data_IF_402729773370
#
_entry.id   IF_402729773370
#
_cell.length_a   1.000
_cell.length_b   1.000
_cell.length_c   1.000
_cell.angle_alpha   90.00
_cell.angle_beta   90.00
_cell.angle_gamma   90.00
#
_symmetry.space_group_name_H-M   'P 1'
#
loop_
_entity.id
_entity.type
_entity.pdbx_description
1 polymer ?
#
# COMPACT_ATOMS: atom_id res chain seq x y z
N UNK A 1 4.44 1.06 0.57
CA UNK A 1 3.98 0.79 1.10
C UNK A 1 3.30 -0.62 1.99
N UNK A 2 3.80 -1.52 2.02
CA UNK A 2 2.70 -2.63 2.15
C UNK A 2 3.33 -3.19 3.61
N UNK A 3 4.15 -2.43 4.57
CA UNK A 3 4.57 -2.92 5.80
C UNK A 3 4.52 -1.66 6.91
N UNK A 4 3.72 -0.48 6.00
CA UNK A 4 3.96 0.65 7.39
C UNK A 4 4.88 1.56 7.36
N UNK A 5 5.78 1.27 6.92
CA UNK A 5 7.22 1.82 6.63
C UNK A 5 7.19 3.45 6.03
N UNK A 6 7.96 4.57 6.36
CA UNK A 6 7.89 5.53 5.44
C UNK A 6 8.56 5.93 4.04
N UNK A 7 8.30 6.43 2.90
CA UNK A 7 9.99 6.36 2.44
C UNK A 7 10.94 6.43 2.93
N UNK A 8 10.73 7.19 3.92
CA UNK A 8 12.10 7.62 4.60
C UNK A 8 13.22 6.20 5.35
N UNK A 9 12.28 5.33 5.91
CA UNK A 9 12.51 4.27 6.41
C UNK A 9 12.84 3.21 5.45
N UNK A 10 12.49 3.36 4.24
CA UNK A 10 12.60 2.25 2.96
C UNK A 10 13.95 3.00 2.57
N UNK A 11 14.34 4.14 2.32
CA UNK A 11 15.92 4.45 1.91
C UNK A 11 16.83 4.38 3.03
N UNK A 12 16.69 4.33 4.28
CA UNK A 12 17.60 3.63 5.22
C UNK A 12 17.80 2.39 5.53
N UNK A 13 16.89 1.23 5.25
CA UNK A 13 16.28 -0.15 5.09
C UNK A 13 17.64 -0.55 3.74
N UNK A 14 17.29 0.06 2.67
CA UNK A 14 17.82 -0.14 1.06
C UNK A 14 19.66 0.37 1.44
N UNK A 15 19.60 1.08 2.34
CA UNK A 15 21.11 1.74 2.70
C UNK A 15 21.97 1.35 3.59
N UNK A 16 21.27 0.62 4.17
CA UNK A 16 21.94 -0.43 5.46
C UNK A 16 22.24 -1.38 5.24
N UNK A 17 21.15 -2.16 4.25
CA UNK A 17 21.37 -3.44 3.57
C UNK A 17 21.69 -4.05 2.43
N UNK A 18 21.76 -2.87 1.96
CA UNK A 18 22.05 -2.80 0.35
C UNK A 18 23.34 -1.94 -0.08
N UNK A 19 23.74 -1.39 1.13
CA UNK A 19 24.71 0.12 0.07
C UNK A 19 24.22 1.00 -0.70
N UNK A 20 23.13 0.84 -1.48
CA UNK A 20 22.05 1.66 -2.64
C UNK A 20 21.46 2.62 -1.89
N UNK A 21 21.81 3.86 -2.39
CA UNK A 21 21.38 5.14 -2.45
C UNK A 21 20.26 5.66 -3.23
N UNK A 22 18.97 5.39 -3.04
CA UNK A 22 17.64 5.52 -4.18
C UNK A 22 16.77 6.66 -3.54
N UNK A 23 16.49 7.32 -4.63
CA UNK A 23 15.63 8.52 -4.83
C UNK A 23 14.26 8.53 -3.96
N UNK A 24 13.62 9.36 -3.42
CA UNK A 24 11.93 9.39 -2.99
C UNK A 24 11.19 9.14 -4.67
N UNK A 25 12.03 9.68 -5.89
CA UNK A 25 10.97 9.71 -6.76
C UNK A 25 10.86 8.09 -6.81
N UNK A 26 12.45 7.29 -7.07
CA UNK A 26 12.74 5.94 -7.91
C UNK A 26 11.50 5.10 -6.85
N UNK A 27 11.45 5.42 -5.68
CA UNK A 27 10.44 4.29 -4.49
C UNK A 27 9.28 4.93 -4.85
N UNK A 28 9.04 5.92 -5.36
CA UNK A 28 7.69 6.56 -5.49
C UNK A 28 7.08 6.26 -6.43
N UNK A 29 7.60 6.20 -8.20
CA UNK A 29 7.56 5.31 -9.29
C UNK A 29 7.25 3.61 -9.43
N UNK A 30 8.68 3.17 -8.51
CA UNK A 30 8.44 2.03 -7.81
C UNK A 30 6.59 1.50 -7.43
N UNK A 31 6.24 2.26 -6.59
CA UNK A 31 5.19 2.13 -5.92
C UNK A 31 3.85 2.17 -6.71
N UNK A 32 4.15 2.78 -7.58
CA UNK A 32 2.77 3.61 -8.91
C UNK A 32 2.68 2.39 -9.53
N UNK A 33 4.03 1.52 -10.28
CA UNK A 33 4.14 0.14 -10.89
C UNK A 33 2.88 -0.51 -10.54
N UNK A 34 2.92 -0.99 -9.09
CA UNK A 34 2.54 -1.90 -8.26
C UNK A 34 0.37 -1.68 -8.40
N UNK A 35 0.53 -0.24 -8.75
CA UNK A 35 -1.30 -0.07 -8.48
C UNK A 35 -1.59 -0.84 -9.47
N UNK A 36 -1.05 -1.09 -10.52
CA UNK A 36 -1.92 -1.69 -12.22
C UNK A 36 -1.79 -2.96 -11.79
N UNK A 37 -1.07 -3.71 -10.93
CA UNK A 37 -1.19 -5.07 -10.98
C UNK A 37 -2.31 -5.32 -9.38
N UNK A 38 -2.48 -4.22 -8.13
CA UNK A 38 -3.50 -3.82 -7.55
C UNK A 38 -4.42 -4.03 -8.54
N UNK A 39 -5.09 -3.25 -9.21
CA UNK A 39 -6.15 -3.49 -9.91
C UNK A 39 -6.64 -4.65 -11.05
N UNK A 40 -5.84 -5.43 -10.97
CA UNK A 40 -5.60 -6.54 -12.01
C UNK A 40 -5.96 -7.37 -10.57
N UNK A 41 -5.91 -7.67 -9.46
CA UNK A 41 -5.96 -8.15 -8.60
C UNK A 41 -7.47 -7.97 -7.34
N UNK A 42 -8.24 -6.82 -7.83
CA UNK A 42 -9.41 -6.65 -7.24
C UNK A 42 -10.73 -6.89 -8.69
N UNK A 43 -9.91 -7.19 -9.60
CA UNK A 43 -10.99 -7.53 -10.71
C UNK A 43 -10.81 -9.23 -10.73
N UNK A 44 -10.18 -9.69 -9.96
CA UNK A 44 -9.96 -11.35 -10.17
C UNK A 44 -10.97 -12.12 -10.50
N UNK A 45 -11.66 -12.80 -11.06
CA UNK A 45 -12.64 -13.37 -10.82
C UNK A 45 -12.85 -14.38 -9.75
N UNK A 46 -13.46 -14.19 -9.22
CA UNK A 46 -14.30 -15.17 -7.72
C UNK A 46 -14.95 -16.24 -7.91
N UNK A 47 -14.50 -17.57 -7.17
CA UNK A 47 -15.59 -18.70 -7.35
C UNK A 47 -16.88 -18.62 -6.98
N UNK A 48 -17.44 -19.47 -7.69
CA UNK A 48 -19.24 -19.36 -7.69
C UNK A 48 -19.51 -19.28 -6.23
N UNK A 49 -18.75 -19.86 -5.47
CA UNK A 49 -19.57 -20.16 -3.98
C UNK A 49 -18.67 -20.39 -2.50
N UNK A 50 -18.98 -19.41 -1.88
CA UNK A 50 -18.48 -19.32 -0.43
C UNK A 50 -19.36 -19.43 0.96
N UNK A 51 -19.29 -20.67 0.95
CA UNK A 51 -20.37 -20.92 1.87
C UNK A 51 -20.38 -19.84 3.31
N UNK A 52 -18.97 -19.41 3.51
CA UNK A 52 -19.00 -18.48 5.04
C UNK A 52 -18.22 -17.45 4.38
N UNK A 53 -18.48 -16.05 4.56
CA UNK A 53 -17.75 -15.09 4.20
C UNK A 53 -17.40 -13.64 5.49
N UNK A 54 -16.62 -13.59 6.00
CA UNK A 54 -16.48 -12.63 7.24
C UNK A 54 -15.80 -11.33 6.68
N UNK A 55 -16.23 -10.29 6.98
CA UNK A 55 -16.35 -8.71 6.71
C UNK A 55 -15.06 -8.16 7.98
N UNK A 56 -14.78 -7.44 7.55
CA UNK A 56 -13.64 -6.66 8.52
C UNK A 56 -13.73 -5.51 8.38
N UNK A 57 -13.56 -4.33 8.92
CA UNK A 57 -13.50 -2.67 9.06
C UNK A 57 -12.28 -2.49 9.80
N UNK A 58 -11.49 -1.56 8.84
CA UNK A 58 -10.41 -1.13 9.53
C UNK A 58 -11.02 0.51 9.69
N UNK A 59 -11.03 0.66 10.71
CA UNK A 59 -10.63 2.48 11.16
C UNK A 59 -9.49 3.22 10.58
N UNK A 60 -9.47 3.80 9.84
CA UNK A 60 -8.08 4.62 9.62
C UNK A 60 -8.44 5.94 9.36
N UNK A 61 -7.43 6.80 10.31
CA UNK A 61 -7.36 7.93 9.88
C UNK A 61 -6.83 8.25 8.32
N UNK A 62 -7.66 8.90 7.35
CA UNK A 62 -7.09 9.88 6.34
C UNK A 62 -7.46 11.06 6.31
N UNK A 63 -6.46 11.75 5.39
CA UNK A 63 -6.87 13.34 5.45
C UNK A 63 -7.22 13.19 3.51
N UNK A 64 -8.81 14.06 4.01
CA UNK A 64 -9.80 14.04 3.31
C UNK A 64 -10.30 15.84 3.55
N UNK A 65 -9.61 16.15 2.10
CA UNK A 65 -10.29 17.92 1.77
C UNK A 65 -9.24 18.71 2.78
N UNK A 66 -8.36 18.22 3.39
CA UNK A 66 -7.02 18.98 4.24
C UNK A 66 -7.69 18.76 5.61
N UNK A 67 -8.80 18.51 5.92
CA UNK A 67 -9.20 17.77 7.18
C UNK A 67 -8.72 15.85 7.68
N UNK A 68 -8.04 15.86 8.58
CA UNK A 68 -8.16 14.55 9.25
C UNK A 68 -9.46 14.14 9.50
N UNK A 69 -10.09 12.96 8.93
CA UNK A 69 -10.85 12.46 9.46
C UNK A 69 -11.23 10.87 9.57
N UNK A 70 -11.47 10.17 10.86
CA UNK A 70 -11.68 8.97 10.84
C UNK A 70 -13.15 8.20 9.47
N UNK A 71 -12.52 7.31 8.88
CA UNK A 71 -13.11 6.61 7.66
C UNK A 71 -13.11 5.27 8.29
N UNK A 72 -14.13 4.96 7.97
CA UNK A 72 -14.04 3.36 8.30
C UNK A 72 -14.58 2.50 6.86
#
# INVERSE_FOLDING_TARGET
YARGMTVREIRAFLSEQYGTDVSHDFISSVTDAVMEEVGAWQQRPLEPMYPVIFFDALRVKIRDEGLVCNKA
#
